data_IF_590319083443
#
_entry.id   IF_590319083443
#
_cell.length_a   1.000
_cell.length_b   1.000
_cell.length_c   1.000
_cell.angle_alpha   90.00
_cell.angle_beta   90.00
_cell.angle_gamma   90.00
#
_symmetry.space_group_name_H-M   'P 1'
#
loop_
_entity.id
_entity.type
_entity.pdbx_description
1 polymer ?
#
# COMPACT_ATOMS: atom_id res chain seq x y z
N UNK A 1 35.00 -10.87 5.61
CA UNK A 1 33.71 -10.98 5.30
C UNK A 1 33.13 -10.05 4.78
N UNK A 2 31.96 -10.33 3.00
CA UNK A 2 31.25 -8.76 2.19
C UNK A 2 30.60 -8.03 2.80
N UNK A 3 31.00 -6.75 3.33
CA UNK A 3 29.94 -5.85 3.87
C UNK A 3 28.87 -5.66 2.99
N UNK A 4 27.68 -6.21 3.48
CA UNK A 4 26.79 -6.36 2.71
C UNK A 4 26.25 -4.10 2.18
N UNK A 5 26.20 -4.30 1.34
CA UNK A 5 26.74 -3.04 1.11
C UNK A 5 25.25 -2.22 0.96
N UNK A 6 25.03 -1.56 2.20
CA UNK A 6 24.00 -0.93 2.96
C UNK A 6 23.29 0.23 1.99
N UNK A 7 22.52 -0.10 1.09
CA UNK A 7 21.87 0.58 -0.10
C UNK A 7 21.22 1.71 0.93
N UNK A 8 21.54 2.79 0.92
CA UNK A 8 21.13 4.29 1.38
C UNK A 8 19.59 4.21 1.16
N UNK A 9 18.79 4.14 2.24
CA UNK A 9 17.20 4.30 2.51
C UNK A 9 16.93 5.68 1.27
N UNK A 10 16.04 5.04 0.28
CA UNK A 10 15.18 6.04 -0.49
C UNK A 10 14.61 7.14 0.36
N UNK A 11 15.21 8.02 -0.95
CA UNK A 11 14.77 9.28 -0.60
C UNK A 11 13.22 9.39 -0.61
N UNK A 12 12.32 10.64 0.33
CA UNK A 12 11.11 10.61 0.47
C UNK A 12 10.62 11.02 -0.89
N UNK A 13 11.04 11.28 -1.83
CA UNK A 13 10.65 11.40 -3.51
C UNK A 13 10.57 10.08 -3.93
N UNK A 14 11.61 9.44 -3.92
CA UNK A 14 11.62 8.31 -4.54
C UNK A 14 10.39 7.18 -4.09
N UNK A 15 10.21 7.33 -2.64
CA UNK A 15 8.99 6.76 -2.31
C UNK A 15 7.87 7.28 -2.19
N UNK A 16 7.62 8.30 -2.56
CA UNK A 16 6.48 9.38 -3.32
C UNK A 16 6.32 8.48 -4.67
N UNK A 17 7.57 8.85 -5.19
CA UNK A 17 7.27 8.00 -6.79
C UNK A 17 6.83 6.63 -6.54
N UNK A 18 7.35 5.78 -6.00
CA UNK A 18 6.52 4.74 -6.00
C UNK A 18 5.39 3.99 -5.44
N UNK A 19 5.21 5.08 -4.45
CA UNK A 19 3.70 5.06 -3.91
C UNK A 19 2.85 5.74 -5.34
N UNK A 20 3.40 6.49 -6.26
CA UNK A 20 1.74 6.71 -6.97
C UNK A 20 1.64 6.00 -8.05
N UNK A 21 2.83 5.21 -8.38
CA UNK A 21 2.98 3.67 -9.66
C UNK A 21 2.00 2.69 -8.83
N UNK A 22 2.41 2.22 -7.48
CA UNK A 22 2.09 1.37 -7.06
C UNK A 22 0.52 1.42 -6.97
N UNK A 23 -0.01 2.76 -6.14
CA UNK A 23 -0.83 3.01 -6.17
C UNK A 23 -1.90 3.11 -8.04
N UNK A 24 -1.61 3.67 -8.39
CA UNK A 24 -2.42 3.83 -9.85
C UNK A 24 -2.69 2.36 -10.47
N UNK A 25 -1.51 1.33 -10.13
CA UNK A 25 -2.19 0.35 -10.44
C UNK A 25 -2.98 -0.73 -9.38
N UNK A 26 -2.89 -0.31 -8.26
CA UNK A 26 -4.22 -0.69 -7.71
C UNK A 26 -5.44 -0.03 -7.93
N UNK A 27 -5.84 1.41 -8.18
CA UNK A 27 -6.60 1.79 -8.73
C UNK A 27 -7.03 1.63 -9.71
N UNK A 28 -6.38 0.90 -10.94
CA UNK A 28 -6.97 0.47 -12.17
C UNK A 28 -7.41 -0.70 -12.15
N UNK A 29 -6.53 -1.92 -10.93
CA UNK A 29 -7.21 -3.08 -11.12
C UNK A 29 -8.18 -3.07 -9.85
N UNK A 30 -8.77 -2.49 -9.07
CA UNK A 30 -9.85 -2.28 -7.87
C UNK A 30 -10.86 -1.17 -8.19
N UNK A 31 -10.58 -0.30 -9.11
CA UNK A 31 -11.58 0.99 -9.74
C UNK A 31 -11.92 1.94 -8.21
N UNK A 32 -10.16 1.69 -7.69
CA UNK A 32 -10.00 2.68 -6.61
C UNK A 32 -10.64 4.15 -6.90
N UNK A 33 -9.74 5.21 -5.86
CA UNK A 33 -10.01 6.67 -5.93
C UNK A 33 -9.19 6.85 -4.94
N UNK A 34 -8.54 7.62 -5.42
CA UNK A 34 -7.31 9.07 -4.84
C UNK A 34 -8.17 9.48 -3.59
N UNK A 35 -7.58 9.52 -2.55
CA UNK A 35 -8.08 9.91 -1.60
C UNK A 35 -6.94 10.48 -0.49
N UNK A 36 -7.11 11.70 0.55
CA UNK A 36 -6.68 12.07 1.55
C UNK A 36 -6.95 11.32 2.65
N UNK A 37 -6.21 10.05 3.37
CA UNK A 37 -6.72 9.71 4.75
C UNK A 37 -5.89 9.98 5.84
N UNK A 38 -6.77 10.35 6.94
CA UNK A 38 -6.18 10.59 8.38
C UNK A 38 -5.56 9.16 8.67
N UNK A 39 -4.44 8.54 8.45
CA UNK A 39 -4.32 6.99 8.81
C UNK A 39 -3.30 7.11 10.19
N UNK A 40 -3.73 6.10 11.24
CA UNK A 40 -3.27 6.42 12.36
C UNK A 40 -1.54 6.53 12.28
N UNK A 41 -0.62 6.97 13.28
CA UNK A 41 0.51 7.23 13.23
C UNK A 41 1.21 8.27 11.89
N UNK A 42 0.40 8.57 11.32
CA UNK A 42 0.80 9.08 9.54
C UNK A 42 0.17 10.55 9.31
N UNK A 43 -0.77 10.38 9.76
CA UNK A 43 -1.45 11.75 9.46
C UNK A 43 -2.17 11.55 8.03
N UNK A 44 -2.68 13.15 7.63
CA UNK A 44 -2.56 12.83 6.32
C UNK A 44 -1.88 12.88 5.14
N UNK A 45 -2.30 11.39 4.41
CA UNK A 45 -1.67 10.96 3.55
C UNK A 45 -2.25 10.36 2.73
N UNK A 46 -1.58 10.45 1.29
CA UNK A 46 -2.39 9.79 0.13
C UNK A 46 -2.45 8.31 0.20
N UNK A 47 -3.85 7.61 -0.27
CA UNK A 47 -4.49 6.52 0.31
C UNK A 47 -5.42 6.31 -1.06
N UNK A 48 -5.73 5.10 -0.88
CA UNK A 48 -6.49 4.49 -2.33
C UNK A 48 -7.94 4.58 -1.54
N UNK A 49 -9.64 4.70 -1.81
CA UNK A 49 -10.72 4.46 -1.78
C UNK A 49 -10.86 3.28 -2.66
N UNK A 50 -11.35 2.25 -2.31
CA UNK A 50 -11.58 1.20 -3.01
C UNK A 50 -13.12 0.14 -2.75
N UNK A 51 -14.05 -0.04 -3.71
CA UNK A 51 -15.18 -0.50 -3.35
C UNK A 51 -14.67 -1.75 -3.27
N UNK A 52 -15.67 -2.36 -2.07
CA UNK A 52 -15.85 -3.49 -1.99
C UNK A 52 -17.01 -4.60 -2.77
N UNK A 53 -17.19 -6.25 -2.74
CA UNK A 53 -17.85 -6.79 -3.49
C UNK A 53 -19.33 -6.44 -2.82
N UNK A 54 -19.64 -6.14 -1.04
CA UNK A 54 -20.79 -5.54 -0.42
C UNK A 54 -20.61 -4.02 -0.85
N UNK A 55 -20.42 -3.38 -1.43
CA UNK A 55 -20.78 -1.92 -1.70
C UNK A 55 -19.92 -1.24 -0.75
N UNK A 56 -19.27 -1.55 0.35
CA UNK A 56 -18.62 -0.65 1.13
C UNK A 56 -16.92 -0.78 0.37
N UNK A 57 -16.22 0.55 1.26
CA UNK A 57 -15.21 0.65 0.80
C UNK A 57 -13.92 0.66 1.63
N UNK A 58 -12.71 0.09 1.36
CA UNK A 58 -11.27 -0.30 2.09
C UNK A 58 -10.66 0.99 1.71
N UNK A 59 -9.61 1.52 2.38
CA UNK A 59 -8.88 2.69 2.55
C UNK A 59 -7.59 1.82 2.83
N UNK A 60 -6.53 2.01 1.49
CA UNK A 60 -5.28 1.34 1.34
C UNK A 60 -4.28 2.45 1.94
N UNK A 61 -3.73 2.10 2.54
CA UNK A 61 -1.98 2.95 2.99
C UNK A 61 -1.02 2.63 1.95
N UNK A 62 -1.39 3.35 0.62
CA UNK A 62 -0.19 3.29 -0.35
C UNK A 62 1.34 3.66 0.07
N UNK A 63 1.44 5.00 0.99
CA UNK A 63 2.46 4.81 1.55
C UNK A 63 3.14 3.95 2.88
N UNK A 64 2.20 3.23 3.20
CA UNK A 64 2.65 2.15 4.13
C UNK A 64 2.98 1.02 3.88
N UNK A 65 2.72 0.29 2.57
CA UNK A 65 2.73 -0.63 1.69
C UNK A 65 4.17 -0.14 1.23
N UNK A 66 4.46 1.03 0.86
CA UNK A 66 5.82 1.30 0.45
C UNK A 66 7.04 1.02 1.14
N UNK A 67 6.91 1.34 2.90
CA UNK A 67 7.55 1.28 4.25
C UNK A 67 7.64 0.05 3.96
N UNK A 68 6.66 -0.68 4.56
CA UNK A 68 6.50 -2.11 4.75
C UNK A 68 7.56 -3.01 3.78
N UNK A 69 7.66 -2.69 2.31
CA UNK A 69 8.33 -3.46 1.37
C UNK A 69 10.12 -3.12 1.98
N UNK A 70 9.99 -2.03 1.91
CA UNK A 70 11.36 -1.44 1.83
C UNK A 70 12.23 -1.97 3.26
N UNK A 71 11.42 -2.30 4.73
CA UNK A 71 11.62 -2.29 5.90
C UNK A 71 11.97 -4.45 5.79
N UNK A 72 10.64 -5.22 5.01
CA UNK A 72 10.80 -6.47 5.21
C UNK A 72 11.60 -6.81 3.87
N UNK A 73 12.14 -6.02 3.16
CA UNK A 73 12.65 -6.55 1.36
C UNK A 73 11.69 -8.03 0.76
N UNK A 74 12.77 -8.97 0.94
CA UNK A 74 12.08 -9.67 -0.05
C UNK A 74 10.99 -10.76 0.88
N UNK A 75 11.05 -10.86 1.87
CA UNK A 75 9.78 -11.36 2.83
C UNK A 75 8.18 -10.55 2.99
N UNK A 76 8.92 -9.17 2.01
CA UNK A 76 7.38 -8.68 1.70
C UNK A 76 7.01 -8.53 0.41
N UNK A 77 6.72 -9.48 -0.31
CA UNK A 77 6.55 -9.50 -1.77
C UNK A 77 5.41 -8.52 -2.19
N UNK A 78 4.86 -7.59 -3.29
CA UNK A 78 4.34 -7.26 -3.75
C UNK A 78 3.20 -7.85 -4.47
N UNK A 79 4.08 -8.65 -5.22
CA UNK A 79 2.59 -9.65 -5.30
C UNK A 79 1.62 -10.52 -4.74
N UNK A 80 2.23 -10.89 -3.23
CA UNK A 80 1.08 -11.45 -2.29
C UNK A 80 0.67 -10.11 -1.17
N UNK A 81 1.04 -9.50 -1.56
CA UNK A 81 -0.03 -8.21 -0.84
C UNK A 81 -1.05 -8.10 -1.91
N UNK A 82 -1.29 -8.01 -3.04
CA UNK A 82 -2.16 -7.59 -4.71
C UNK A 82 -2.75 -9.17 -4.19
N UNK A 83 -2.80 -10.29 -3.81
CA UNK A 83 -3.32 -11.27 -3.61
C UNK A 83 -4.41 -11.26 -2.18
N UNK A 84 -3.63 -10.53 -1.31
CA UNK A 84 -4.19 -10.13 -0.17
C UNK A 84 -4.86 -8.87 0.10
N UNK A 85 -5.15 -7.70 -0.83
CA UNK A 85 -5.74 -6.70 -1.11
C UNK A 85 -7.14 -7.70 -1.60
N UNK A 86 -6.79 -8.17 -3.22
CA UNK A 86 -7.79 -8.87 -3.59
C UNK A 86 -8.61 -9.61 -2.68
N UNK A 87 -8.12 -10.27 -1.54
CA UNK A 87 -9.20 -11.50 -1.07
C UNK A 87 -9.61 -10.60 0.01
N UNK A 88 -9.45 -9.08 0.95
CA UNK A 88 -9.96 -8.06 1.21
C UNK A 88 -11.10 -7.20 0.84
N UNK A 89 -10.81 -7.07 -0.41
CA UNK A 89 -11.66 -6.37 -1.57
C UNK A 89 -13.13 -7.48 -1.49
N UNK A 90 -12.62 -8.61 -1.91
CA UNK A 90 -13.95 -10.23 -2.45
C UNK A 90 -14.62 -9.75 -0.73
N UNK A 91 -14.55 -9.67 -0.15
CA UNK A 91 -14.46 -10.68 1.42
C UNK A 91 -15.25 -9.66 2.28
N UNK A 92 -15.42 -8.28 1.60
CA UNK A 92 -16.03 -7.19 2.62
C UNK A 92 -15.07 -6.91 4.33
N UNK A 93 -14.37 -5.84 3.44
CA UNK A 93 -13.30 -5.93 4.56
C UNK A 93 -13.70 -6.17 6.13
N UNK A 94 -12.62 -6.95 6.42
CA UNK A 94 -12.98 -7.41 7.97
C UNK A 94 -12.41 -6.15 8.79
N UNK A 95 -13.18 -5.46 9.17
CA UNK A 95 -12.75 -4.22 10.08
C UNK A 95 -13.03 -4.69 11.38
N UNK A 96 -11.00 -4.92 11.18
CA UNK A 96 -10.45 -4.94 13.56
C UNK A 96 -9.96 -3.69 13.42
N UNK A 97 -10.97 -2.56 14.18
CA UNK A 97 -10.35 -1.72 14.95
C UNK A 97 -9.30 -1.47 15.50
#
# INVERSE_FOLDING_TARGET
ERAVQRTPAPSYRSRLTWASFLGEVLRRQYNGRWCIAALEGRGDTPALSCPTAEGTHVTIDIMGEVERRLAEGIASPLALRAIALRIELQSGGHQDW
#
